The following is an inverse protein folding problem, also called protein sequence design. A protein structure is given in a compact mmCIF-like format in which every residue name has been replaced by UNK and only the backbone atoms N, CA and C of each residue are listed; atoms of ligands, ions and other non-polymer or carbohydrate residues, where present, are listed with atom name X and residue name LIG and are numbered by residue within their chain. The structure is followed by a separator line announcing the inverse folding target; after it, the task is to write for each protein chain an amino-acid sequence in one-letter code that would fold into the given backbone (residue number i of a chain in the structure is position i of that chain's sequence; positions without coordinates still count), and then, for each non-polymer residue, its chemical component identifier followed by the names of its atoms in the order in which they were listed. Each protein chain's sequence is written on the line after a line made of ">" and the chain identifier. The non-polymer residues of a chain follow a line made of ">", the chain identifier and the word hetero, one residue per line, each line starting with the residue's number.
data_IF_676789284194
#
_entry.id   IF_676789284194
#
_cell.length_a   1.000
_cell.length_b   1.000
_cell.length_c   1.000
_cell.angle_alpha   90.00
_cell.angle_beta   90.00
_cell.angle_gamma   90.00
#
_symmetry.space_group_name_H-M   'P 1'
#
loop_
_entity.id
_entity.type
_entity.pdbx_description
1 polymer ?
#
# COMPACT_ATOMS: atom_id res chain seq x y z
N UNK A 1 -46.92 4.79 59.80
CA UNK A 1 -46.80 3.36 59.41
C UNK A 1 -47.31 2.09 58.12
N UNK A 2 -46.06 2.15 57.43
CA UNK A 2 -45.98 0.90 56.85
C UNK A 2 -45.04 0.38 56.41
N UNK A 3 -44.65 -1.16 56.78
CA UNK A 3 -43.28 -1.35 56.32
C UNK A 3 -43.43 -2.32 55.04
N UNK A 4 -41.81 -2.53 54.56
CA UNK A 4 -41.79 -3.78 53.35
C UNK A 4 -42.48 -4.76 53.49
N UNK A 5 -43.16 -5.50 52.38
CA UNK A 5 -43.65 -6.20 51.42
C UNK A 5 -42.66 -7.47 51.58
N UNK A 6 -42.19 -8.17 52.01
CA UNK A 6 -41.57 -9.81 52.13
C UNK A 6 -42.58 -11.01 51.81
N UNK A 7 -42.52 -11.96 51.44
CA UNK A 7 -43.45 -13.06 51.05
C UNK A 7 -42.73 -14.48 50.71
N UNK A 8 -42.09 -14.80 52.13
CA UNK A 8 -41.70 -16.16 51.91
C UNK A 8 -43.14 -17.07 52.17
N UNK A 9 -43.01 -18.48 51.27
CA UNK A 9 -43.22 -19.46 52.39
C UNK A 9 -43.70 -21.18 50.98
N UNK A 10 -42.94 -21.74 51.66
CA UNK A 10 -43.40 -23.01 51.06
C UNK A 10 -44.12 -24.13 51.66
N UNK A 11 -44.40 -25.51 51.51
CA UNK A 11 -44.37 -26.13 50.76
C UNK A 11 -45.65 -27.20 50.47
N UNK A 12 -45.38 -28.66 49.69
CA UNK A 12 -46.35 -29.70 49.21
C UNK A 12 -45.14 -30.91 48.96
N UNK A 13 -45.70 -31.94 50.24
CA UNK A 13 -44.61 -32.84 50.09
C UNK A 13 -44.95 -34.70 49.87
N UNK A 14 -44.90 -35.21 49.32
CA UNK A 14 -45.02 -36.78 49.38
C UNK A 14 -46.43 -37.21 48.44
N UNK A 15 -46.57 -38.16 47.81
CA UNK A 15 -45.42 -39.62 47.77
C UNK A 15 -45.96 -40.31 46.47
N UNK A 16 -44.85 -41.15 46.43
CA UNK A 16 -44.62 -42.21 45.72
C UNK A 16 -45.86 -43.29 44.96
N UNK A 17 -45.78 -43.49 43.21
CA UNK A 17 -45.78 -44.87 42.70
C UNK A 17 -45.13 -45.06 41.43
N UNK A 18 -44.14 -46.03 41.23
CA UNK A 18 -43.61 -46.71 39.89
C UNK A 18 -44.42 -46.93 39.11
N UNK A 19 -43.39 -46.59 37.63
CA UNK A 19 -43.59 -47.84 36.86
C UNK A 19 -43.38 -47.60 35.45
N UNK A 20 -42.14 -47.35 34.77
CA UNK A 20 -41.44 -48.18 33.79
C UNK A 20 -41.45 -47.33 31.88
N UNK A 21 -40.64 -46.86 31.70
CA UNK A 21 -40.08 -47.60 30.07
C UNK A 21 -38.73 -46.86 30.26
N UNK A 22 -37.26 -47.44 30.78
CA UNK A 22 -36.41 -47.46 30.58
C UNK A 22 -35.83 -47.91 29.01
N UNK A 23 -35.64 -46.98 28.30
CA UNK A 23 -34.85 -47.13 26.73
C UNK A 23 -33.78 -46.14 26.71
N UNK A 24 -32.69 -47.53 26.51
CA UNK A 24 -31.29 -47.26 26.63
C UNK A 24 -30.44 -46.81 25.57
N UNK A 25 -29.91 -45.67 25.31
CA UNK A 25 -28.89 -45.21 24.17
C UNK A 25 -27.76 -44.82 25.16
N UNK A 26 -27.13 -45.94 25.21
CA UNK A 26 -25.82 -46.25 25.67
C UNK A 26 -24.77 -46.25 24.55
N UNK A 27 -24.94 -44.65 24.10
CA UNK A 27 -23.57 -44.53 23.08
C UNK A 27 -21.97 -44.33 24.09
N UNK A 28 -21.89 -45.45 24.20
CA UNK A 28 -20.10 -45.37 24.60
C UNK A 28 -19.69 -44.13 23.42
N UNK A 29 -19.49 -43.34 23.90
CA UNK A 29 -18.22 -42.30 23.58
C UNK A 29 -17.10 -42.63 23.59
N UNK A 30 -15.93 -43.54 23.02
CA UNK A 30 -15.00 -44.41 23.51
C UNK A 30 -14.30 -43.03 22.75
N UNK A 31 -13.06 -42.89 23.94
CA UNK A 31 -12.58 -42.13 24.06
C UNK A 31 -11.53 -42.60 22.97
N UNK A 32 -11.50 -41.76 21.78
CA UNK A 32 -10.22 -42.28 20.41
C UNK A 32 -8.71 -41.67 21.71
N UNK A 33 -8.18 -42.64 21.59
CA UNK A 33 -6.69 -42.40 21.88
C UNK A 33 -6.37 -41.60 21.36
N UNK A 34 -5.85 -40.66 21.12
CA UNK A 34 -5.07 -39.92 20.37
C UNK A 34 -4.29 -40.69 19.59
N UNK A 35 -4.19 -40.88 18.52
CA UNK A 35 -2.79 -41.29 18.07
C UNK A 35 -1.72 -41.28 18.44
N UNK A 36 -1.62 -42.28 18.43
CA UNK A 36 0.66 -42.14 19.82
C UNK A 36 1.60 -41.10 18.08
N UNK A 37 1.47 -40.43 18.47
CA UNK A 37 2.77 -39.15 17.73
C UNK A 37 3.64 -40.50 16.91
N UNK A 38 3.51 -40.99 15.99
CA UNK A 38 4.33 -42.05 15.53
C UNK A 38 5.84 -40.94 15.52
N UNK A 39 5.95 -40.07 15.63
CA UNK A 39 6.95 -39.26 15.24
C UNK A 39 8.01 -38.90 17.10
N UNK A 40 8.69 -38.63 16.87
CA UNK A 40 9.76 -38.50 18.47
C UNK A 40 10.30 -37.12 17.93
N UNK A 41 10.26 -35.99 19.03
CA UNK A 41 10.71 -34.69 18.60
C UNK A 41 12.43 -34.59 18.13
N UNK A 42 12.28 -35.58 18.16
CA UNK A 42 14.24 -35.87 18.17
C UNK A 42 14.26 -36.57 16.74
N UNK A 43 13.64 -36.71 15.92
CA UNK A 43 13.42 -37.16 14.84
C UNK A 43 13.42 -36.04 13.72
N UNK A 44 12.19 -34.81 14.45
CA UNK A 44 12.02 -33.64 13.30
C UNK A 44 13.15 -32.62 14.02
N UNK A 45 14.57 -32.88 12.43
CA UNK A 45 15.73 -31.74 12.60
C UNK A 45 14.55 -30.55 12.04
N UNK A 46 14.72 -29.52 12.88
CA UNK A 46 14.02 -28.17 12.64
C UNK A 46 15.44 -27.01 12.83
N UNK A 47 15.30 -26.84 11.56
CA UNK A 47 16.51 -25.92 11.07
C UNK A 47 16.71 -24.89 12.34
N UNK A 48 17.78 -23.72 12.55
CA UNK A 48 17.53 -22.94 13.83
C UNK A 48 17.00 -21.77 13.68
N UNK A 49 17.56 -21.71 11.99
CA UNK A 49 16.93 -19.89 11.30
C UNK A 49 15.26 -20.15 10.54
N UNK A 50 14.74 -21.59 10.57
CA UNK A 50 13.25 -21.29 10.45
C UNK A 50 12.39 -20.54 11.18
N UNK A 51 12.16 -20.60 12.30
CA UNK A 51 11.25 -19.91 13.32
C UNK A 51 11.26 -18.00 12.88
N UNK A 52 12.66 -17.67 12.62
CA UNK A 52 12.91 -16.28 12.51
C UNK A 52 12.38 -15.86 11.01
N UNK A 53 12.95 -17.02 10.19
CA UNK A 53 11.94 -16.49 8.59
C UNK A 53 10.42 -16.93 8.49
N UNK A 54 9.97 -17.52 9.47
CA UNK A 54 8.74 -17.48 9.40
C UNK A 54 7.67 -16.15 10.43
N UNK A 55 8.60 -16.03 11.21
CA UNK A 55 8.07 -14.50 12.07
C UNK A 55 7.86 -13.36 11.12
N UNK A 56 9.71 -13.26 10.35
CA UNK A 56 9.76 -12.24 9.68
C UNK A 56 8.75 -12.05 7.88
N UNK A 57 8.67 -13.47 7.59
CA UNK A 57 7.34 -13.48 6.67
C UNK A 57 6.06 -13.10 7.17
N UNK A 58 5.76 -13.78 8.31
CA UNK A 58 4.50 -13.34 9.13
C UNK A 58 4.27 -11.47 9.06
N UNK A 59 5.31 -10.99 9.60
CA UNK A 59 5.21 -9.81 10.13
C UNK A 59 5.02 -8.80 8.60
N UNK A 60 6.11 -9.12 7.50
CA UNK A 60 5.79 -8.82 6.33
C UNK A 60 4.30 -8.66 5.53
N UNK A 61 3.55 -10.17 5.49
CA UNK A 61 2.17 -10.18 4.93
C UNK A 61 1.19 -9.29 6.13
N UNK A 62 1.66 -9.11 7.08
CA UNK A 62 0.87 -8.60 8.00
C UNK A 62 0.58 -7.12 7.79
N UNK A 63 2.12 -6.67 7.21
CA UNK A 63 2.26 -5.24 7.17
C UNK A 63 1.71 -4.41 6.11
N UNK A 64 1.83 -5.97 4.87
CA UNK A 64 1.58 -5.45 3.13
C UNK A 64 -0.08 -5.39 2.80
N UNK A 65 -0.79 -6.46 3.96
CA UNK A 65 -2.06 -6.66 3.39
C UNK A 65 -2.06 -7.10 1.80
N UNK A 66 -1.26 -8.18 1.41
CA UNK A 66 -1.44 -8.08 -0.51
C UNK A 66 -2.98 -9.00 -0.32
N UNK A 67 -3.56 -8.82 -1.60
CA UNK A 67 -4.78 -9.50 -2.20
C UNK A 67 -4.44 -10.59 -2.36
N UNK A 68 -3.01 -10.96 -3.02
CA UNK A 68 -3.15 -12.17 -3.58
C UNK A 68 -1.82 -12.54 -2.37
N UNK A 69 -2.08 -13.41 -1.23
CA UNK A 69 -0.96 -13.67 -0.60
C UNK A 69 -0.31 -14.79 -0.94
N UNK A 70 -0.53 -16.18 -2.04
CA UNK A 70 0.20 -17.11 -2.72
C UNK A 70 1.16 -16.17 -3.48
N UNK A 71 1.04 -15.64 -4.59
CA UNK A 71 1.70 -14.77 -5.13
C UNK A 71 2.49 -13.95 -5.17
N UNK A 72 2.21 -13.21 -3.63
CA UNK A 72 2.99 -12.25 -2.93
C UNK A 72 4.32 -13.03 -2.07
N UNK A 73 3.73 -14.15 -1.64
CA UNK A 73 5.00 -14.66 -0.98
C UNK A 73 5.61 -15.66 -2.03
N UNK A 74 5.41 -16.05 -3.30
CA UNK A 74 6.56 -16.53 -3.91
C UNK A 74 7.73 -15.08 -4.66
N UNK A 75 6.95 -14.11 -5.09
CA UNK A 75 7.68 -12.35 -4.98
C UNK A 75 8.48 -12.69 -3.62
N UNK A 76 7.97 -12.90 -2.16
CA UNK A 76 8.66 -12.68 -1.43
C UNK A 76 10.01 -13.12 -1.16
N UNK A 77 10.17 -15.05 -1.36
CA UNK A 77 11.01 -15.56 -1.39
C UNK A 77 11.66 -15.84 -2.44
N UNK A 78 11.39 -15.32 -3.21
CA UNK A 78 12.16 -15.21 -4.90
C UNK A 78 13.02 -14.16 -4.20
N UNK A 79 12.54 -12.58 -3.99
CA UNK A 79 13.34 -11.59 -3.28
C UNK A 79 14.32 -12.03 -2.22
N UNK A 80 13.86 -12.46 -1.25
CA UNK A 80 14.91 -13.20 -0.31
C UNK A 80 16.03 -13.78 -0.47
N UNK A 81 16.01 -14.96 -1.40
CA UNK A 81 16.55 -15.55 -1.81
C UNK A 81 17.76 -15.11 -2.74
N UNK A 82 17.33 -13.72 -3.10
CA UNK A 82 18.21 -13.38 -3.95
C UNK A 82 18.72 -12.14 -3.61
N UNK A 83 18.81 -11.68 -2.50
CA UNK A 83 19.19 -10.82 -1.73
C UNK A 83 18.56 -9.44 -1.99
N UNK A 84 17.81 -9.12 -2.88
CA UNK A 84 16.92 -8.19 -3.23
C UNK A 84 16.23 -7.63 -2.15
N UNK A 85 15.52 -6.41 -2.37
CA UNK A 85 14.74 -5.57 -1.65
C UNK A 85 13.20 -6.14 -1.50
N UNK A 86 12.93 -6.30 -0.27
CA UNK A 86 11.69 -7.32 -0.30
C UNK A 86 10.03 -6.69 -0.46
N UNK A 87 9.44 -7.09 -0.80
CA UNK A 87 8.18 -6.52 -1.82
C UNK A 87 7.49 -5.85 -0.37
N UNK A 88 7.88 -5.51 0.62
CA UNK A 88 7.26 -5.44 2.32
C UNK A 88 6.68 -3.55 2.48
N UNK A 89 5.89 -3.20 2.71
CA UNK A 89 5.37 -2.30 3.06
C UNK A 89 6.13 -1.51 4.62
N UNK A 90 6.51 -0.12 4.94
CA UNK A 90 7.70 0.10 5.75
C UNK A 90 6.72 0.34 6.26
N UNK A 91 4.74 -0.15 6.62
CA UNK A 91 3.80 0.32 7.56
C UNK A 91 2.58 0.35 6.89
N UNK A 92 1.68 -0.29 7.92
CA UNK A 92 0.33 -0.77 7.15
C UNK A 92 -0.41 0.66 6.86
N UNK A 93 -0.74 0.57 5.97
CA UNK A 93 -1.61 2.23 5.25
C UNK A 93 -3.01 1.30 5.48
N UNK A 94 -3.92 2.46 5.82
CA UNK A 94 -5.53 2.06 6.15
C UNK A 94 -6.00 2.84 4.66
N UNK A 95 -6.28 1.67 3.54
CA UNK A 95 -6.94 2.05 3.06
C UNK A 95 -8.08 1.88 2.68
N UNK A 96 -8.65 3.23 3.26
CA UNK A 96 -10.08 3.33 3.39
C UNK A 96 -11.11 2.73 2.75
N UNK A 97 -10.86 2.31 1.30
CA UNK A 97 -11.34 1.64 0.39
C UNK A 97 -11.33 -0.10 0.54
N UNK A 98 -11.83 -0.55 1.52
CA UNK A 98 -12.01 -1.92 1.40
C UNK A 98 -13.61 -2.56 1.10
N UNK A 99 -13.45 -2.19 -0.12
CA UNK A 99 -14.54 -2.72 -1.61
C UNK A 99 -14.03 -1.95 -2.94
N UNK A 100 -12.84 -2.42 -3.95
CA UNK A 100 -12.62 -1.72 -4.69
C UNK A 100 -12.09 -3.06 -5.13
N UNK A 101 -12.68 -3.92 -5.87
CA UNK A 101 -12.52 -5.31 -6.58
C UNK A 101 -11.25 -5.24 -7.41
N UNK A 102 -10.57 -4.72 -7.42
CA UNK A 102 -8.99 -4.11 -7.98
C UNK A 102 -8.27 -3.57 -7.08
N UNK A 103 -7.10 -3.90 -6.79
CA UNK A 103 -6.25 -3.72 -6.08
C UNK A 103 -5.21 -2.16 -7.02
N UNK A 104 -5.38 -1.00 -6.50
CA UNK A 104 -5.10 0.36 -7.21
C UNK A 104 -3.55 0.22 -6.68
N UNK A 105 -2.81 1.00 -7.13
CA UNK A 105 -1.40 1.54 -7.11
C UNK A 105 -1.78 2.52 -5.07
N UNK A 106 -1.03 2.01 -4.86
CA UNK A 106 -0.76 2.91 -3.71
C UNK A 106 0.34 3.95 -2.90
N UNK A 107 0.40 4.64 -2.32
CA UNK A 107 1.91 5.54 -2.02
C UNK A 107 3.23 4.58 -1.17
N UNK A 108 2.42 3.40 -0.43
CA UNK A 108 3.49 2.51 -0.19
C UNK A 108 3.97 1.52 -0.93
N UNK A 109 2.72 1.32 -2.26
CA UNK A 109 2.96 0.15 -2.67
C UNK A 109 4.14 0.84 -4.17
N UNK A 110 3.96 1.81 -4.34
CA UNK A 110 5.24 2.76 -5.48
C UNK A 110 6.47 3.07 -4.72
N UNK A 111 6.78 2.87 -3.12
CA UNK A 111 7.54 3.28 -2.77
C UNK A 111 8.36 1.99 -2.92
N UNK A 112 7.75 0.67 -2.55
CA UNK A 112 8.55 -0.58 -2.44
C UNK A 112 8.85 -0.82 -3.91
N UNK A 113 8.22 -0.30 -5.12
CA UNK A 113 8.53 -0.53 -6.43
C UNK A 113 9.75 0.39 -6.16
N UNK A 114 9.97 1.54 -6.08
CA UNK A 114 10.76 2.66 -5.93
C UNK A 114 12.35 1.85 -5.50
N UNK A 115 12.24 1.03 -4.18
CA UNK A 115 13.25 0.48 -3.51
C UNK A 115 13.92 -0.33 -4.16
N UNK A 116 12.75 -1.24 -5.23
CA UNK A 116 13.06 -2.12 -5.82
C UNK A 116 14.05 -2.04 -7.34
N UNK A 117 13.86 -1.09 -7.67
CA UNK A 117 13.68 -0.70 -9.28
C UNK A 117 14.88 0.51 -9.34
N UNK A 118 14.94 1.33 -8.56
CA UNK A 118 15.46 2.71 -8.18
C UNK A 118 17.03 2.50 -8.37
N UNK A 119 17.90 1.50 -8.13
CA UNK A 119 19.06 1.42 -8.80
C UNK A 119 19.71 1.19 -9.24
N UNK A 120 18.55 0.88 -10.65
CA UNK A 120 18.88 1.04 -12.12
C UNK A 120 18.18 2.67 -12.85
N UNK A 121 18.82 3.37 -13.35
CA UNK A 121 18.48 4.59 -13.96
C UNK A 121 16.92 3.84 -14.84
N UNK A 122 17.18 2.83 -15.55
CA UNK A 122 16.25 2.26 -16.82
C UNK A 122 15.68 0.91 -16.14
N UNK A 123 14.51 0.33 -16.27
CA UNK A 123 14.62 -1.19 -15.86
C UNK A 123 13.79 -1.41 -17.33
N UNK A 124 13.19 -2.95 -17.62
CA UNK A 124 12.67 -3.66 -18.21
C UNK A 124 11.24 -3.75 -18.32
N UNK A 125 10.12 -3.92 -19.14
CA UNK A 125 8.97 -3.73 -18.75
C UNK A 125 8.83 -5.44 -18.35
N UNK A 126 9.42 -6.36 -18.74
CA UNK A 126 9.05 -7.34 -17.93
C UNK A 126 9.43 -7.67 -16.23
N UNK A 127 10.55 -6.68 -15.93
CA UNK A 127 10.68 -6.53 -14.82
C UNK A 127 10.10 -6.11 -13.96
N UNK A 128 9.37 -4.76 -14.54
CA UNK A 128 8.30 -4.23 -13.83
C UNK A 128 7.27 -5.03 -13.81
N UNK A 129 6.53 -5.91 -14.67
CA UNK A 129 5.34 -6.10 -14.76
C UNK A 129 5.40 -7.69 -13.65
N UNK A 130 6.55 -7.95 -13.39
CA UNK A 130 6.97 -9.32 -12.07
C UNK A 130 6.92 -8.92 -11.33
N UNK A 131 7.76 -7.47 -11.05
CA UNK A 131 7.69 -6.77 -9.41
C UNK A 131 5.87 -6.29 -9.39
N UNK A 132 5.54 -5.82 -10.19
CA UNK A 132 4.46 -5.62 -9.84
C UNK A 132 2.77 -6.44 -10.21
N UNK A 133 3.10 -7.47 -10.50
CA UNK A 133 2.02 -8.35 -10.09
C UNK A 133 2.88 -9.47 -8.57
N UNK A 134 3.78 -9.08 -8.33
CA UNK A 134 4.35 -9.19 -7.15
C UNK A 134 3.82 -8.90 -6.12
N UNK A 135 3.43 -7.69 -6.33
CA UNK A 135 2.45 -6.86 -5.14
C UNK A 135 0.77 -6.79 -5.30
N UNK A 136 0.41 -7.91 -6.45
CA UNK A 136 -0.88 -7.93 -6.62
C UNK A 136 -1.55 -6.56 -7.43
N UNK A 137 -0.85 -5.71 -7.79
CA UNK A 137 -1.35 -4.48 -8.41
C UNK A 137 -2.21 -5.08 -9.97
N UNK A 138 -3.21 -4.36 -10.39
CA UNK A 138 -3.65 -4.25 -11.56
C UNK A 138 -3.21 -4.41 -13.19
N UNK A 139 -3.00 -5.44 -13.55
CA UNK A 139 -2.46 -5.29 -15.07
C UNK A 139 -2.76 -4.19 -15.88
N UNK A 140 -4.05 -3.95 -16.19
CA UNK A 140 -4.83 -2.83 -16.60
C UNK A 140 -4.43 -1.95 -15.97
N UNK A 141 -4.24 -1.59 -14.84
CA UNK A 141 -3.32 -0.53 -14.10
C UNK A 141 -2.42 0.17 -15.01
N UNK A 142 -1.52 -0.74 -15.17
CA UNK A 142 0.36 -1.14 -15.48
C UNK A 142 0.00 -0.55 -17.03
N UNK A 143 -0.73 -1.46 -17.74
CA UNK A 143 -0.82 -1.31 -18.97
C UNK A 143 -1.54 0.37 -19.79
N UNK A 144 -2.35 1.16 -18.69
CA UNK A 144 -2.69 2.35 -18.69
C UNK A 144 -1.30 3.22 -18.67
N UNK A 145 -0.64 3.08 -17.46
CA UNK A 145 0.59 4.36 -17.20
C UNK A 145 1.59 3.56 -18.49
N UNK A 146 2.07 2.54 -18.57
CA UNK A 146 2.99 2.28 -19.56
C UNK A 146 2.79 3.12 -21.10
N UNK A 147 1.26 2.96 -21.53
CA UNK A 147 0.77 3.25 -22.60
C UNK A 147 0.87 5.21 -22.66
N UNK A 148 0.18 5.93 -21.62
CA UNK A 148 0.42 6.85 -21.50
C UNK A 148 2.24 7.88 -21.29
N UNK A 149 2.68 6.44 -21.20
CA UNK A 149 4.40 7.19 -20.78
C UNK A 149 5.34 7.16 -22.11
N UNK A 150 4.67 6.28 -23.05
CA UNK A 150 4.90 5.79 -24.87
C UNK A 150 6.17 4.87 -24.57
N UNK A 151 6.09 4.03 -22.87
CA UNK A 151 7.40 3.48 -23.06
C UNK A 151 6.92 2.28 -24.27
N UNK A 152 8.13 2.12 -24.61
CA UNK A 152 8.66 0.92 -25.84
C UNK A 152 9.84 -0.34 -25.03
N UNK A 153 10.43 -0.46 -24.91
CA UNK A 153 11.61 -1.60 -24.53
C UNK A 153 12.19 -1.06 -23.08
N UNK A 154 12.76 0.16 -22.95
CA UNK A 154 13.53 0.75 -21.73
C UNK A 154 12.38 1.41 -21.02
N UNK A 155 12.43 1.89 -19.40
CA UNK A 155 11.76 2.43 -18.75
C UNK A 155 12.43 3.18 -18.25
N UNK A 156 12.86 4.73 -18.87
CA UNK A 156 13.10 5.69 -17.28
C UNK A 156 12.54 5.14 -15.98
N UNK A 157 13.08 5.47 -15.20
CA UNK A 157 12.31 4.95 -13.85
C UNK A 157 11.73 5.84 -13.11
N UNK A 158 12.22 6.95 -13.23
CA UNK A 158 12.04 8.48 -12.67
C UNK A 158 10.98 9.02 -13.44
N UNK A 159 10.60 8.84 -14.88
CA UNK A 159 9.72 9.34 -15.70
C UNK A 159 8.33 7.79 -15.50
N UNK A 160 8.97 6.91 -15.32
CA UNK A 160 7.19 5.65 -15.10
C UNK A 160 6.94 6.60 -12.99
N UNK A 161 7.99 6.66 -12.53
CA UNK A 161 7.49 6.82 -11.57
C UNK A 161 6.77 7.75 -10.90
N UNK A 162 7.09 9.28 -11.78
CA UNK A 162 6.20 10.46 -12.10
C UNK A 162 4.70 9.92 -12.63
N UNK A 163 4.41 9.48 -13.46
CA UNK A 163 3.22 8.49 -13.51
C UNK A 163 2.36 8.27 -12.32
N UNK A 164 3.17 7.48 -11.98
CA UNK A 164 2.62 6.47 -10.46
C UNK A 164 2.27 7.43 -9.54
N UNK A 165 3.07 8.57 -9.33
CA UNK A 165 2.46 9.63 -8.43
C UNK A 165 1.15 10.32 -8.68
N UNK A 166 1.21 10.65 -10.55
CA UNK A 166 0.15 11.49 -11.03
C UNK A 166 -0.83 10.95 -10.75
N UNK A 167 -1.19 9.16 -10.88
CA UNK A 167 -2.66 8.10 -10.64
C UNK A 167 -2.62 8.55 -9.41
N UNK A 168 -2.10 8.89 -8.12
CA UNK A 168 -2.06 9.17 -7.15
C UNK A 168 -2.57 10.37 -6.31
N UNK A 169 -2.42 11.34 -7.09
CA UNK A 169 -2.59 13.07 -6.94
C UNK A 169 -3.47 13.29 -7.73
N UNK A 170 -4.01 13.10 -9.37
CA UNK A 170 -4.55 13.27 -9.65
C UNK A 170 -4.91 14.93 -10.27
N UNK A 171 -3.80 15.97 -9.56
CA UNK A 171 -3.25 17.04 -9.86
C UNK A 171 -1.53 16.95 -10.17
N UNK A 172 -1.06 18.27 -11.18
CA UNK A 172 0.24 18.29 -11.00
C UNK A 172 0.98 18.37 -9.49
N UNK A 173 0.33 19.68 -8.93
CA UNK A 173 1.00 19.96 -7.88
C UNK A 173 0.51 18.62 -6.59
N UNK A 174 -0.46 18.02 -6.57
CA UNK A 174 -0.58 16.54 -5.48
C UNK A 174 0.24 15.52 -5.88
N UNK A 175 0.68 15.66 -6.88
CA UNK A 175 1.64 14.48 -7.86
C UNK A 175 2.93 14.66 -7.24
N UNK A 176 3.26 15.98 -7.07
CA UNK A 176 4.32 16.30 -6.62
C UNK A 176 4.93 16.40 -4.59
N UNK A 177 3.43 16.36 -4.36
CA UNK A 177 3.33 16.02 -2.91
C UNK A 177 3.83 14.53 -2.55
N UNK A 178 3.06 13.74 -3.57
CA UNK A 178 3.59 12.08 -3.10
C UNK A 178 4.82 11.96 -3.61
N UNK A 179 5.37 12.26 -4.69
CA UNK A 179 6.71 12.36 -5.06
C UNK A 179 8.02 13.03 -3.72
N UNK A 180 7.91 14.01 -3.19
CA UNK A 180 8.21 14.08 -2.26
C UNK A 180 8.35 13.40 -1.01
N UNK A 181 7.15 12.84 -0.85
CA UNK A 181 6.67 11.85 0.64
C UNK A 181 7.36 10.49 0.33
N UNK A 182 7.39 10.48 -1.05
CA UNK A 182 7.85 8.56 -1.31
C UNK A 182 9.24 8.44 -1.69
N UNK A 183 9.92 9.44 -2.35
CA UNK A 183 11.10 9.94 -2.30
C UNK A 183 12.22 9.93 -1.51
N UNK A 184 12.12 11.41 0.00
CA UNK A 184 12.35 11.67 0.91
C UNK A 184 13.20 11.33 1.41
N UNK A 185 14.57 11.47 2.05
CA UNK A 185 15.03 10.33 3.56
C UNK A 185 15.15 10.85 4.43
N UNK A 186 14.13 11.85 4.84
CA UNK A 186 13.67 12.34 6.05
C UNK A 186 13.02 11.28 7.06
N UNK A 187 12.82 11.22 8.59
CA UNK A 187 12.21 10.63 8.95
C UNK A 187 10.68 10.86 8.47
N UNK A 188 10.35 9.87 8.76
CA UNK A 188 8.86 9.73 8.70
C UNK A 188 7.72 10.41 9.60
N UNK A 189 6.76 11.37 8.45
CA UNK A 189 6.68 12.90 8.91
C UNK A 189 7.43 13.82 9.10
N UNK A 190 8.18 13.93 9.00
CA UNK A 190 9.45 14.73 8.50
C UNK A 190 9.14 16.20 7.33
N UNK A 191 9.80 16.37 7.11
CA UNK A 191 9.61 17.96 6.02
C UNK A 191 9.52 16.97 4.55
N UNK A 192 9.48 15.87 4.33
CA UNK A 192 9.93 14.99 3.00
C UNK A 192 10.63 15.82 1.94
N UNK A 193 11.95 16.44 2.17
CA UNK A 193 12.65 16.95 1.29
C UNK A 193 13.45 15.91 0.30
N UNK A 194 13.48 16.60 -0.91
CA UNK A 194 14.17 15.93 -1.76
C UNK A 194 15.20 16.44 -2.91
N UNK A 195 15.98 16.11 -3.41
CA UNK A 195 16.78 17.09 -4.28
C UNK A 195 15.76 17.88 -5.59
N UNK A 196 16.22 18.85 -5.59
CA UNK A 196 15.72 19.99 -6.56
C UNK A 196 15.89 19.32 -7.91
N UNK A 197 17.11 18.91 -8.58
CA UNK A 197 17.41 18.40 -9.72
C UNK A 197 15.85 17.12 -10.13
N UNK A 198 16.04 16.06 -9.35
CA UNK A 198 14.84 14.85 -9.19
C UNK A 198 13.44 16.07 -9.28
N UNK A 199 13.16 16.84 -8.32
CA UNK A 199 11.48 17.64 -8.43
C UNK A 199 11.55 18.28 -9.46
N UNK A 200 12.59 18.91 -10.25
CA UNK A 200 12.39 19.64 -11.80
C UNK A 200 12.45 18.35 -12.69
N UNK A 201 12.96 17.26 -12.69
CA UNK A 201 12.99 16.27 -13.75
C UNK A 201 11.97 15.64 -13.74
N UNK A 202 10.59 15.06 -12.35
CA UNK A 202 9.47 14.77 -12.48
C UNK A 202 8.66 16.13 -13.02
N UNK A 203 8.18 17.07 -11.88
CA UNK A 203 7.66 18.11 -12.75
C UNK A 203 7.94 18.29 -14.14
N UNK A 204 8.45 18.68 -14.63
CA UNK A 204 8.33 18.62 -16.32
C UNK A 204 7.84 17.78 -17.05
N UNK A 205 8.64 16.50 -16.79
CA UNK A 205 7.94 15.19 -17.37
C UNK A 205 6.23 15.20 -17.67
N UNK A 206 5.68 15.33 -16.17
CA UNK A 206 4.85 15.52 -15.79
C UNK A 206 3.47 16.66 -16.47
N UNK A 207 4.34 17.82 -16.61
CA UNK A 207 3.47 19.09 -17.55
C UNK A 207 3.51 19.22 -18.67
N UNK A 208 4.71 18.60 -19.33
CA UNK A 208 4.54 18.10 -21.05
C UNK A 208 3.77 17.03 -21.16
N UNK A 209 3.52 16.36 -20.74
CA UNK A 209 2.76 15.44 -20.58
C UNK A 209 1.08 15.50 -20.26
N UNK A 210 0.22 16.28 -19.68
CA UNK A 210 -0.48 17.27 -19.80
C UNK A 210 -1.10 17.99 -20.84
N UNK A 211 0.03 18.52 -21.59
CA UNK A 211 -0.05 18.96 -22.41
C UNK A 211 -0.71 20.75 -22.50
N UNK A 212 -1.07 21.04 -21.29
CA UNK A 212 -2.32 22.21 -21.12
C UNK A 212 -1.13 23.38 -20.37
N UNK A 213 0.12 22.76 -20.23
CA UNK A 213 1.14 23.49 -19.25
C UNK A 213 1.97 24.11 -20.28
N UNK A 214 2.16 25.49 -20.97
CA UNK A 214 2.88 26.27 -21.53
C UNK A 214 4.61 25.83 -20.76
N UNK A 215 5.48 25.80 -22.07
CA UNK A 215 6.97 25.67 -21.18
C UNK A 215 7.19 26.99 -20.56
N UNK A 216 6.99 28.27 -20.61
CA UNK A 216 6.77 29.49 -19.76
C UNK A 216 6.38 29.41 -19.04
N UNK A 217 5.34 28.67 -18.35
CA UNK A 217 4.57 28.60 -17.29
C UNK A 217 5.60 27.32 -15.94
N UNK A 218 6.38 26.70 -16.72
CA UNK A 218 6.88 25.65 -16.25
C UNK A 218 8.13 26.41 -15.78
N UNK A 219 8.62 27.04 -16.33
CA UNK A 219 9.76 27.75 -16.63
C UNK A 219 9.74 28.77 -15.47
N UNK A 220 9.00 29.48 -15.55
CA UNK A 220 8.48 30.52 -14.26
C UNK A 220 8.42 29.94 -12.73
N UNK A 221 7.51 28.68 -12.99
CA UNK A 221 7.23 28.23 -11.86
C UNK A 221 8.72 27.65 -11.47
N UNK A 222 9.07 26.99 -11.61
CA UNK A 222 10.74 26.56 -11.00
C UNK A 222 11.37 27.53 -11.09
N UNK A 223 11.71 28.44 -11.88
CA UNK A 223 12.19 29.69 -11.30
C UNK A 223 12.16 30.60 -10.28
N UNK A 224 10.57 30.71 -9.59
CA UNK A 224 10.32 31.03 -8.27
C UNK A 224 10.66 30.10 -7.33
N UNK A 225 10.99 29.02 -7.31
CA UNK A 225 11.01 28.10 -6.20
C UNK A 225 12.76 28.05 -6.03
N UNK A 226 13.74 28.47 -6.95
CA UNK A 226 15.03 29.27 -6.96
C UNK A 226 15.93 29.59 -5.61
N UNK A 227 15.21 30.53 -4.99
CA UNK A 227 15.63 31.27 -3.93
C UNK A 227 15.34 30.38 -2.93
N UNK A 228 14.01 29.73 -2.92
CA UNK A 228 13.95 28.72 -1.62
C UNK A 228 14.80 27.69 -1.39
N UNK A 229 15.20 27.14 -2.73
CA UNK A 229 16.00 25.76 -2.81
C UNK A 229 17.64 26.14 -2.33
N UNK A 230 17.81 27.61 -2.52
CA UNK A 230 19.44 27.62 -2.48
C UNK A 230 19.62 28.22 -1.08
N UNK A 231 18.30 28.35 -0.26
CA UNK A 231 18.33 28.43 1.24
C UNK A 231 18.17 26.92 2.02
N UNK A 232 17.88 26.00 1.14
CA UNK A 232 17.65 24.88 1.62
C UNK A 232 19.25 24.02 0.86
N UNK A 233 19.78 24.38 0.75
CA UNK A 233 21.02 23.42 -0.14
C UNK A 233 20.66 22.76 -1.06
N UNK A 234 19.88 23.28 -2.02
CA UNK A 234 19.42 22.06 -3.05
C UNK A 234 18.75 21.42 -2.90
N UNK A 235 17.94 21.25 -1.79
CA UNK A 235 16.66 20.77 -1.44
C UNK A 235 15.53 21.64 -1.51
N UNK A 236 13.95 20.78 -1.35
CA UNK A 236 12.60 21.23 -2.19
C UNK A 236 12.12 20.66 -0.99
N UNK A 237 10.68 20.62 -0.53
CA UNK A 237 9.70 19.98 -0.02
C UNK A 237 8.48 20.72 -0.24
N UNK A 238 7.69 19.90 0.24
CA UNK A 238 6.02 20.27 -0.31
C UNK A 238 5.50 21.54 -0.11
N UNK A 239 5.98 22.05 1.11
CA UNK A 239 5.64 23.63 1.87
C UNK A 239 6.11 24.48 0.78
N UNK A 240 7.10 24.42 0.48
CA UNK A 240 7.79 25.45 -0.56
C UNK A 240 6.73 25.78 -2.02
N UNK A 241 5.96 24.83 -2.67
CA UNK A 241 5.59 24.56 -3.62
C UNK A 241 3.32 24.36 -3.40
N UNK A 242 3.33 23.80 -2.13
CA UNK A 242 1.71 24.22 -1.69
C UNK A 242 0.93 24.98 -2.38
N UNK A 243 1.21 26.20 -1.85
CA UNK A 243 0.10 27.64 -2.15
C UNK A 243 -0.18 27.44 -3.65
N UNK A 244 0.57 26.87 -4.49
CA UNK A 244 0.64 26.90 -5.90
C UNK A 244 -0.74 26.15 -6.34
N UNK A 245 -1.36 25.40 -5.70
CA UNK A 245 -2.71 24.37 -6.03
C UNK A 245 -3.63 25.45 -6.20
N UNK A 246 -4.05 26.65 -5.55
CA UNK A 246 -4.99 27.49 -5.99
C UNK A 246 -4.60 28.43 -6.96
N UNK A 247 -3.44 28.29 -7.75
CA UNK A 247 -3.38 29.03 -8.83
C UNK A 247 -3.67 28.47 -10.15
N UNK A 248 -4.74 26.99 -9.98
CA UNK A 248 -4.90 26.46 -11.31
C UNK A 248 -5.29 27.99 -12.31
N UNK A 249 -4.92 27.82 -13.50
CA UNK A 249 -4.84 28.13 -14.64
C UNK A 249 -6.26 28.38 -15.17
N UNK A 250 -6.90 28.92 -14.52
CA UNK A 250 -8.63 29.12 -15.27
C UNK A 250 -8.63 30.34 -16.04
N UNK A 251 -7.63 30.54 -17.06
CA UNK A 251 -7.57 31.54 -17.93
C UNK A 251 -7.64 30.82 -19.49
N UNK A 252 -8.62 29.81 -19.52
CA UNK A 252 -8.94 29.49 -21.03
C UNK A 252 -10.44 29.21 -21.62
N UNK A 253 -11.76 30.65 -21.33
CA UNK A 253 -12.49 30.79 -21.71
C UNK A 253 -12.74 32.47 -21.76
N UNK A 254 -11.68 32.72 -22.95
CA UNK A 254 -12.25 34.20 -23.61
C UNK A 254 -13.55 33.99 -23.66
N UNK A 255 -14.21 35.06 -23.60
CA UNK A 255 -15.34 35.77 -23.99
C UNK A 255 -15.31 35.52 -25.59
N UNK A 256 -16.58 35.50 -26.44
CA UNK A 256 -16.89 36.85 -27.43
C UNK A 256 -18.29 35.76 -27.65
N UNK A 257 -18.91 36.58 -27.13
CA UNK A 257 -20.55 36.36 -28.02
C UNK A 257 -20.53 37.88 -28.29
N UNK A 258 -20.16 38.34 -28.63
CA UNK A 258 -20.63 39.82 -28.99
C UNK A 258 -22.23 39.74 -30.23
N UNK A 259 -22.83 40.91 -29.71
CA UNK A 259 -23.79 41.62 -30.33
C UNK A 259 -23.92 41.53 -31.79
N UNK A 260 -24.94 40.66 -32.60
CA UNK A 260 -25.67 41.50 -33.39
C UNK A 260 -26.61 40.48 -33.99
#
# INVERSE_FOLDING_TARGET
>A
MKKKDAVTLLPCDGKDTDYGLHFLFNASISAMPLPDRLFCAEQINIPPELPDILKNFSKAAIRTQPMDLLAWSAAYFNALSRGECLPVKDRLEYNGTTQKLDPSLTPGLLKILHKQLSSRKTCSIEDLQTKWKGLSLSPNQLDTLLSLGGFDSEIDWIEFFALGCSALGGTLISSMKFACEILTNDEEGGAARIPFDTFVQIYTFLARLDGDVPQEHIDIFLNSLKPQVELQHGMIKPGNFSHWEDMDFKSGATANADQE
#
